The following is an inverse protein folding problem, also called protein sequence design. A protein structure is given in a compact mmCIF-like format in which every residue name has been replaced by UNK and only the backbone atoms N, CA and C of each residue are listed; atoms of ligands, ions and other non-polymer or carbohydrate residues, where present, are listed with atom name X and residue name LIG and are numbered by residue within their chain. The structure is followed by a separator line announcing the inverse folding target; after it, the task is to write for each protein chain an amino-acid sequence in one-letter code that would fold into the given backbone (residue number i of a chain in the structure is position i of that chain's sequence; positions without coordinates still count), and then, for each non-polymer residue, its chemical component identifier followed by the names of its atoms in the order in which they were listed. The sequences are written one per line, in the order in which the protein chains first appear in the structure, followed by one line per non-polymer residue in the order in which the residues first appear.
data_IF_860968633813
#
_entry.id   IF_860968633813
#
_cell.length_a   1.000
_cell.length_b   1.000
_cell.length_c   1.000
_cell.angle_alpha   90.00
_cell.angle_beta   90.00
_cell.angle_gamma   90.00
#
_symmetry.space_group_name_H-M   'P 1'
#
loop_
_entity.id
_entity.type
_entity.pdbx_description
1 polymer ?
#
# COMPACT_ATOMS: atom_id res chain seq x y z
N UNK A 1 -4.75 -21.70 -10.19
CA UNK A 1 -4.73 -21.53 -8.65
C UNK A 1 -4.77 -19.84 -8.11
N UNK A 2 -5.75 -19.29 -7.45
CA UNK A 2 -5.54 -17.80 -7.00
C UNK A 2 -5.11 -17.96 -6.11
N UNK A 3 -3.60 -17.53 -5.75
CA UNK A 3 -2.87 -17.09 -4.63
C UNK A 3 -3.42 -16.25 -4.01
N UNK A 4 -4.05 -16.89 -2.61
CA UNK A 4 -4.57 -15.93 -1.90
C UNK A 4 -3.65 -14.84 -1.15
N UNK A 5 -3.50 -13.47 -1.21
CA UNK A 5 -2.40 -12.56 -1.53
C UNK A 5 -2.78 -12.04 -0.37
N UNK A 6 -3.24 -12.27 0.97
CA UNK A 6 -3.28 -12.29 2.14
C UNK A 6 -2.35 -11.44 2.77
N UNK A 7 -2.34 -10.36 3.16
CA UNK A 7 -1.30 -9.89 4.18
C UNK A 7 -1.50 -10.34 5.56
N UNK A 8 -1.39 -11.00 6.10
CA UNK A 8 -1.86 -11.22 7.94
C UNK A 8 -1.49 -9.88 8.49
N UNK A 9 -2.46 -9.67 9.84
CA UNK A 9 -1.62 -8.20 10.77
C UNK A 9 -1.18 -9.02 11.63
N UNK A 10 0.08 -9.00 11.39
CA UNK A 10 0.56 -9.22 12.74
C UNK A 10 1.59 -7.77 13.35
N UNK A 11 1.71 -7.74 14.58
CA UNK A 11 2.51 -6.44 15.32
C UNK A 11 4.16 -5.97 14.20
N UNK A 12 4.61 -6.93 14.03
CA UNK A 12 5.71 -6.98 13.25
C UNK A 12 5.62 -6.65 11.88
N UNK A 13 4.20 -7.36 11.29
CA UNK A 13 4.25 -5.98 9.80
C UNK A 13 3.78 -4.46 10.24
N UNK A 14 2.91 -4.30 10.82
CA UNK A 14 2.38 -3.44 11.29
C UNK A 14 3.34 -2.17 11.52
N UNK A 15 4.46 -2.42 12.84
CA UNK A 15 6.10 -1.86 12.95
C UNK A 15 6.67 -1.48 11.52
N UNK A 16 6.61 -2.84 10.61
CA UNK A 16 7.59 -2.22 9.59
C UNK A 16 6.63 -1.22 8.38
N UNK A 17 5.39 -1.48 8.32
CA UNK A 17 4.58 -0.31 7.38
C UNK A 17 5.12 1.00 8.09
N UNK A 18 5.16 1.08 9.54
CA UNK A 18 4.86 2.05 10.25
C UNK A 18 6.25 2.93 10.07
N UNK A 19 7.21 2.11 10.17
CA UNK A 19 8.66 2.81 10.09
C UNK A 19 9.09 2.89 9.12
N UNK A 20 8.64 2.51 7.30
CA UNK A 20 8.47 3.19 5.85
C UNK A 20 7.66 4.38 6.07
N UNK A 21 6.41 3.92 6.31
CA UNK A 21 5.99 5.71 6.03
C UNK A 21 6.35 6.61 7.32
N UNK A 22 7.16 6.08 8.39
CA UNK A 22 7.85 7.32 9.35
C UNK A 22 9.40 7.79 8.35
N UNK A 23 9.57 7.13 7.68
CA UNK A 23 10.74 7.91 7.28
C UNK A 23 10.79 8.42 5.85
N UNK A 24 9.31 8.05 5.25
CA UNK A 24 8.96 9.07 4.00
C UNK A 24 8.19 9.75 3.99
N UNK A 25 7.75 10.37 5.67
CA UNK A 25 7.15 11.45 6.23
C UNK A 25 8.33 12.61 6.51
N UNK A 26 9.33 11.70 6.67
CA UNK A 26 10.40 12.95 7.51
C UNK A 26 10.91 13.27 6.41
N UNK A 27 11.06 12.94 5.06
CA UNK A 27 11.30 13.17 3.64
C UNK A 27 10.54 13.58 3.28
N UNK A 28 9.20 14.13 3.78
CA UNK A 28 8.23 14.76 3.12
C UNK A 28 7.67 14.20 1.97
N UNK A 29 7.86 13.08 1.43
CA UNK A 29 7.54 12.40 0.29
C UNK A 29 6.10 11.47 0.71
N UNK A 30 5.17 11.63 -0.56
CA UNK A 30 3.88 11.45 -0.54
C UNK A 30 4.09 9.98 -0.43
N UNK A 31 3.20 9.16 0.29
CA UNK A 31 3.13 7.46 0.74
C UNK A 31 1.91 6.97 -0.06
N UNK A 32 1.86 6.11 -0.78
CA UNK A 32 0.69 5.76 -1.32
C UNK A 32 0.70 3.87 -1.14
N UNK A 33 -0.75 3.39 -1.10
CA UNK A 33 -0.53 2.17 -0.80
C UNK A 33 0.06 0.89 -2.23
N UNK A 34 0.26 1.63 -3.33
CA UNK A 34 1.05 1.14 -4.12
C UNK A 34 2.36 1.14 -3.53
N UNK A 35 3.51 2.62 -3.47
CA UNK A 35 4.68 2.28 -2.30
C UNK A 35 5.33 1.27 -1.30
N UNK A 36 3.98 1.26 -0.48
CA UNK A 36 3.48 0.10 0.53
C UNK A 36 3.68 -1.08 0.30
N UNK A 37 2.71 -1.93 -1.17
CA UNK A 37 2.84 -2.73 -1.75
C UNK A 37 4.32 -3.38 -2.20
N UNK A 38 4.81 -2.56 -2.98
CA UNK A 38 6.19 -2.59 -3.43
C UNK A 38 7.24 -2.39 -2.47
N UNK A 39 7.08 -1.61 -1.34
CA UNK A 39 8.05 -2.40 -0.40
C UNK A 39 8.17 -3.42 0.94
N UNK A 40 6.72 -4.22 0.63
CA UNK A 40 6.55 -5.26 1.29
C UNK A 40 6.88 -6.18 0.01
N UNK A 41 6.92 -5.84 -0.64
CA UNK A 41 7.48 -6.89 -2.22
C UNK A 41 8.97 -7.12 -2.09
N UNK A 42 9.49 -6.71 -2.03
CA UNK A 42 10.95 -6.17 -1.75
C UNK A 42 11.48 -7.13 -0.76
N UNK A 43 10.96 -6.60 0.33
CA UNK A 43 10.59 -7.59 1.74
C UNK A 43 10.80 -8.88 1.58
N UNK A 44 10.24 -9.23 0.65
CA UNK A 44 9.08 -10.68 0.64
C UNK A 44 8.76 -10.87 1.29
N UNK A 45 7.63 -10.27 1.97
CA UNK A 45 6.44 -10.19 2.78
C UNK A 45 5.02 -10.39 2.21
N UNK A 46 4.73 -9.79 0.76
CA UNK A 46 4.06 -9.76 -0.04
C UNK A 46 4.33 -10.13 -1.40
N UNK A 47 3.98 -11.35 -1.27
CA UNK A 47 4.43 -12.04 -2.88
C UNK A 47 3.28 -11.54 -3.77
N UNK A 48 3.48 -10.85 -5.10
CA UNK A 48 2.92 -10.85 -6.11
C UNK A 48 3.48 -10.61 -7.19
N UNK A 49 3.42 -10.85 -8.41
CA UNK A 49 3.88 -10.23 -10.24
C UNK A 49 3.11 -8.81 -10.17
N UNK A 50 4.02 -7.89 -10.28
CA UNK A 50 4.00 -6.41 -11.02
C UNK A 50 3.49 -6.96 -12.18
N UNK A 51 3.43 -7.82 -13.25
CA UNK A 51 3.07 -7.99 -14.81
C UNK A 51 1.72 -8.65 -14.72
N UNK A 52 0.97 -9.22 -14.10
CA UNK A 52 -0.15 -8.99 -13.80
C UNK A 52 -0.79 -8.26 -13.03
N UNK A 53 -1.87 -8.06 -13.72
CA UNK A 53 -2.89 -6.58 -13.19
C UNK A 53 -3.70 -7.49 -12.20
N UNK A 54 -4.42 -8.62 -12.26
CA UNK A 54 -5.17 -9.36 -11.42
C UNK A 54 -4.29 -9.50 -10.03
N UNK A 55 -2.99 -9.61 -9.78
CA UNK A 55 -2.02 -10.14 -8.79
C UNK A 55 -1.66 -8.80 -7.93
N UNK A 56 -1.37 -7.82 -8.62
CA UNK A 56 -1.19 -6.55 -8.33
C UNK A 56 -2.42 -6.12 -7.77
N UNK A 57 -3.62 -6.10 -8.58
CA UNK A 57 -4.63 -5.17 -7.73
C UNK A 57 -5.10 -6.40 -6.53
N UNK A 58 -5.52 -7.85 -6.67
CA UNK A 58 -4.91 -8.44 -5.20
C UNK A 58 -4.02 -7.92 -3.97
N UNK A 59 -3.00 -7.86 -4.77
CA UNK A 59 -2.03 -7.36 -3.51
C UNK A 59 -2.62 -5.72 -3.22
N UNK A 60 -3.22 -4.91 -3.94
CA UNK A 60 -3.51 -3.30 -3.54
C UNK A 60 -4.75 -3.47 -2.50
N UNK A 61 -5.47 -4.57 -2.51
CA UNK A 61 -6.58 -4.23 -2.07
C UNK A 61 -5.95 -4.67 -0.44
N UNK A 62 -5.64 -5.83 -0.76
CA UNK A 62 -4.99 -6.42 0.82
C UNK A 62 -3.73 -5.55 1.56
N UNK A 63 -3.34 -5.07 0.99
CA UNK A 63 -2.38 -3.45 1.58
C UNK A 63 -2.80 -2.27 1.91
N UNK A 64 -4.50 -2.06 1.38
CA UNK A 64 -5.26 -1.46 1.45
C UNK A 64 -6.11 -1.42 2.98
N UNK A 65 -6.09 -2.48 2.95
CA UNK A 65 -7.32 -3.11 4.50
C UNK A 65 -5.89 -3.48 5.82
N UNK A 66 -4.71 -3.43 5.35
CA UNK A 66 -4.02 -3.43 6.98
C UNK A 66 -3.97 -1.76 6.84
N UNK A 67 -3.30 -1.11 6.13
CA UNK A 67 -3.26 0.67 5.84
C UNK A 67 -4.65 0.87 6.83
N UNK A 68 -6.12 0.25 6.22
CA UNK A 68 -7.12 1.22 6.85
C UNK A 68 -7.26 0.75 8.52
N UNK A 69 -7.25 -0.61 8.53
CA UNK A 69 -6.46 -1.01 10.32
C UNK A 69 -5.47 -0.18 10.86
N UNK A 70 -4.56 0.29 10.37
CA UNK A 70 -3.52 1.22 10.72
C UNK A 70 -4.17 2.14 11.13
N UNK A 71 -5.50 2.90 10.58
CA UNK A 71 -5.70 4.29 10.50
C UNK A 71 -5.22 5.17 9.49
N UNK A 72 -4.58 4.21 8.92
CA UNK A 72 -3.97 4.67 7.34
C UNK A 72 -5.49 5.46 6.44
N UNK A 73 -5.39 6.43 6.51
CA UNK A 73 -6.35 7.08 5.38
C UNK A 73 -6.17 6.82 4.23
N UNK A 74 -7.11 6.83 3.28
CA UNK A 74 -7.07 6.64 1.73
C UNK A 74 -6.79 8.26 1.39
N UNK A 75 -5.84 8.43 0.67
CA UNK A 75 -6.31 9.87 0.56
C UNK A 75 -7.20 10.50 -0.71
N UNK A 76 -7.70 11.85 -0.61
CA UNK A 76 -9.09 12.32 -1.29
C UNK A 76 -8.23 12.56 -2.55
N UNK A 77 -8.55 12.45 -3.86
CA UNK A 77 -7.73 12.97 -5.01
C UNK A 77 -8.79 14.15 -5.03
N UNK A 78 -8.25 15.38 -4.84
CA UNK A 78 -8.41 16.97 -4.93
C UNK A 78 -9.26 16.57 -6.62
N UNK A 79 -10.59 17.15 -6.32
CA UNK A 79 -11.78 17.80 -7.59
C UNK A 79 -10.94 18.29 -7.97
N UNK A 80 -10.07 18.04 -9.28
CA UNK A 80 -9.83 19.14 -10.19
C UNK A 80 -10.91 20.33 -10.49
N UNK A 81 -11.00 21.59 -9.96
CA UNK A 81 -11.15 22.41 -10.58
C UNK A 81 -11.49 22.34 -11.89
N UNK A 82 -12.38 22.21 -12.39
CA UNK A 82 -12.55 22.48 -13.99
C UNK A 82 -11.83 22.95 -14.29
N UNK A 83 -10.70 23.12 -15.51
CA UNK A 83 -10.35 24.24 -16.10
C UNK A 83 -11.39 23.97 -17.46
N UNK A 84 -12.44 25.39 -17.02
CA UNK A 84 -13.14 25.38 -18.22
C UNK A 84 -12.04 25.72 -19.76
N UNK A 85 -11.96 25.20 -20.28
CA UNK A 85 -11.66 25.75 -21.70
C UNK A 85 -12.36 26.21 -22.64
#
# INVERSE_FOLDING_TARGET
MSTRTRLPMTPTIASIIQEFVRLRRQDRVRTVAKDVALFLRAQRILCFDPESDLSTEAALQSTQRVLAKLSYKRGKKKKSLGIRM
#
